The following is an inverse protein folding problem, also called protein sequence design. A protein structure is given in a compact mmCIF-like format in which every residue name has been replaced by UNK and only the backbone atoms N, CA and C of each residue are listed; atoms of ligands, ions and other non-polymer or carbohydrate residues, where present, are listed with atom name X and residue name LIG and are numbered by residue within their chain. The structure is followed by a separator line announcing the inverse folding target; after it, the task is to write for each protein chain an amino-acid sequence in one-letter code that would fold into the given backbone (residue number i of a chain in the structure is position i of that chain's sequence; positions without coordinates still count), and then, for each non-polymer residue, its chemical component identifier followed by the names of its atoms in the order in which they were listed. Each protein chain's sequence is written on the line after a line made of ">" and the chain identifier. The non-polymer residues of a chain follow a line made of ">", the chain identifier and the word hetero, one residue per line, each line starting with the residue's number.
data_IF_859013520530
#
_entry.id   IF_859013520530
#
_cell.length_a   1.000
_cell.length_b   1.000
_cell.length_c   1.000
_cell.angle_alpha   90.00
_cell.angle_beta   90.00
_cell.angle_gamma   90.00
#
_symmetry.space_group_name_H-M   'P 1'
#
loop_
_entity.id
_entity.type
_entity.pdbx_description
1 polymer ?
#
# COMPACT_ATOMS: atom_id res chain seq x y z
N UNK A 1 5.67 21.16 -2.06
CA UNK A 1 4.68 21.66 -3.57
C UNK A 1 3.04 20.63 -3.58
N UNK A 2 1.85 21.09 -3.92
CA UNK A 2 0.97 20.61 -3.94
C UNK A 2 0.87 19.73 -5.38
N UNK A 3 0.07 18.98 -5.84
CA UNK A 3 -0.14 19.10 -7.22
C UNK A 3 -1.41 20.05 -8.34
N UNK A 4 -1.96 20.73 -7.81
CA UNK A 4 -2.56 22.02 -7.85
C UNK A 4 -1.57 22.68 -8.34
N UNK A 5 -0.17 23.44 -7.71
CA UNK A 5 0.86 23.60 -7.95
C UNK A 5 1.15 23.74 -9.49
N UNK A 6 1.36 22.83 -9.89
CA UNK A 6 2.03 22.22 -11.34
C UNK A 6 0.74 22.26 -12.59
N UNK A 7 -0.31 22.60 -11.98
CA UNK A 7 -1.24 22.42 -12.98
C UNK A 7 -1.36 23.49 -14.18
N UNK A 8 -0.62 24.67 -13.52
CA UNK A 8 -0.93 25.71 -14.81
C UNK A 8 0.18 25.31 -15.64
N UNK A 9 1.47 24.87 -15.20
CA UNK A 9 2.38 24.39 -16.37
C UNK A 9 1.96 23.26 -17.06
N UNK A 10 1.39 21.91 -16.14
CA UNK A 10 1.14 20.95 -16.94
C UNK A 10 0.08 21.74 -17.86
N UNK A 11 -0.74 22.34 -17.99
CA UNK A 11 -1.72 23.11 -18.66
C UNK A 11 -1.22 22.92 -20.08
N UNK A 12 0.14 23.99 -19.86
CA UNK A 12 1.10 25.11 -21.15
C UNK A 12 1.82 23.53 -22.11
N UNK A 13 1.64 22.52 -21.33
CA UNK A 13 2.28 21.58 -22.33
C UNK A 13 1.58 20.71 -23.50
N UNK A 14 2.37 20.97 -24.63
CA UNK A 14 2.06 19.87 -26.03
C UNK A 14 1.28 18.74 -25.85
N UNK A 15 0.62 18.32 -26.39
CA UNK A 15 -0.51 17.10 -26.39
C UNK A 15 1.11 15.57 -26.10
N UNK A 16 2.21 15.81 -26.88
CA UNK A 16 3.01 14.79 -26.99
C UNK A 16 4.00 14.99 -25.46
N UNK A 17 3.82 16.06 -24.88
CA UNK A 17 4.99 16.42 -23.46
C UNK A 17 3.77 15.74 -22.22
N UNK A 18 2.35 16.13 -22.50
CA UNK A 18 1.32 15.55 -21.45
C UNK A 18 1.59 14.10 -21.67
N UNK A 19 1.59 13.35 -22.20
CA UNK A 19 2.18 11.80 -22.37
C UNK A 19 3.27 11.95 -22.08
N UNK A 20 4.39 11.89 -22.53
CA UNK A 20 5.63 11.69 -21.54
C UNK A 20 5.84 11.78 -20.11
N UNK A 21 4.85 12.96 -19.58
CA UNK A 21 4.97 13.48 -18.49
C UNK A 21 3.98 12.19 -17.69
N UNK A 22 3.28 11.65 -18.38
CA UNK A 22 2.01 10.45 -17.57
C UNK A 22 3.03 9.56 -17.46
N UNK A 23 3.95 9.18 -18.30
CA UNK A 23 4.77 7.62 -18.73
C UNK A 23 5.29 8.06 -17.37
N UNK A 24 6.21 8.90 -17.84
CA UNK A 24 7.37 9.53 -16.65
C UNK A 24 6.99 8.91 -14.90
N UNK A 25 5.83 9.67 -14.38
CA UNK A 25 5.18 9.48 -13.48
C UNK A 25 4.15 7.95 -13.20
N UNK A 26 4.09 7.15 -14.09
CA UNK A 26 3.50 5.54 -13.62
C UNK A 26 4.29 4.66 -13.40
N UNK A 27 5.90 5.51 -14.25
CA UNK A 27 6.87 4.11 -13.70
C UNK A 27 7.72 5.02 -12.25
N UNK A 28 7.43 6.29 -12.21
CA UNK A 28 7.83 6.35 -10.59
C UNK A 28 6.79 5.96 -9.59
N UNK A 29 5.29 5.98 -9.72
CA UNK A 29 4.68 5.06 -8.98
C UNK A 29 4.86 3.67 -8.62
N UNK A 30 4.98 3.31 -10.41
CA UNK A 30 5.60 1.32 -9.99
C UNK A 30 6.81 1.04 -8.79
N UNK A 31 7.83 2.07 -9.23
CA UNK A 31 8.73 1.77 -8.79
C UNK A 31 8.51 2.40 -6.91
N UNK A 32 7.93 3.24 -6.84
CA UNK A 32 7.78 3.40 -5.19
C UNK A 32 6.96 2.39 -4.52
N UNK A 33 5.76 1.72 -5.62
CA UNK A 33 4.77 0.67 -5.16
C UNK A 33 5.41 -0.45 -4.54
N UNK A 34 7.00 -0.43 -5.68
CA UNK A 34 8.21 -2.13 -5.68
C UNK A 34 8.85 -1.64 -4.28
N UNK A 35 8.86 -0.42 -4.10
CA UNK A 35 9.52 -0.10 -2.86
C UNK A 35 9.09 -0.72 -1.90
N UNK A 36 8.30 -0.41 -1.60
CA UNK A 36 7.17 -0.37 -0.22
C UNK A 36 7.11 -1.87 -0.30
N UNK A 37 6.65 -2.51 -1.55
CA UNK A 37 6.16 -3.80 -1.11
C UNK A 37 7.47 -4.74 -2.07
N UNK A 38 8.23 -4.55 -0.88
CA UNK A 38 10.19 -4.93 -1.96
C UNK A 38 9.61 -6.63 -2.94
N UNK A 39 9.51 -6.72 -3.78
CA UNK A 39 8.86 -8.01 -4.83
C UNK A 39 9.75 -9.19 -4.23
N UNK A 40 8.41 -10.23 -3.69
CA UNK A 40 9.16 -11.20 -2.93
C UNK A 40 9.94 -11.54 -3.12
N UNK A 41 11.69 -11.88 -3.03
CA UNK A 41 12.58 -12.33 -3.56
C UNK A 41 12.50 -14.29 -3.33
N UNK A 42 12.56 -14.83 -4.55
CA UNK A 42 12.51 -16.13 -4.60
C UNK A 42 13.73 -16.72 -3.88
N UNK A 43 13.20 -17.64 -3.07
CA UNK A 43 13.63 -18.11 -1.76
C UNK A 43 14.01 -17.45 -0.60
N UNK A 44 13.43 -16.22 -0.44
CA UNK A 44 13.65 -15.79 0.57
C UNK A 44 12.47 -15.95 1.48
N UNK A 45 12.45 -16.29 2.92
CA UNK A 45 11.74 -16.30 3.99
C UNK A 45 11.18 -15.31 4.60
N UNK A 46 9.66 -14.68 4.52
CA UNK A 46 9.29 -13.50 5.27
C UNK A 46 8.31 -14.12 6.14
N UNK A 47 8.78 -12.77 7.36
CA UNK A 47 8.20 -13.05 8.52
C UNK A 47 6.65 -12.56 8.09
N UNK A 48 5.66 -13.78 7.99
CA UNK A 48 3.85 -12.97 7.79
C UNK A 48 3.50 -13.17 9.49
N UNK A 49 2.88 -11.84 9.42
CA UNK A 49 1.89 -11.24 10.70
C UNK A 49 1.10 -12.50 10.68
N UNK A 50 1.13 -13.87 10.70
CA UNK A 50 0.18 -14.64 10.35
C UNK A 50 -0.39 -15.23 11.84
N UNK A 51 -1.82 -15.18 12.29
CA UNK A 51 -2.26 -16.29 13.13
C UNK A 51 -1.42 -17.73 13.46
N UNK A 52 -0.90 -18.55 12.37
CA UNK A 52 -0.25 -19.17 12.17
C UNK A 52 0.89 -19.28 13.38
N UNK A 53 0.49 -20.36 14.41
CA UNK A 53 1.61 -20.22 15.62
C UNK A 53 1.15 -19.17 16.62
N UNK A 54 0.30 -18.74 16.58
CA UNK A 54 -0.19 -17.91 17.41
C UNK A 54 -0.94 -18.50 18.49
N UNK A 55 -0.91 -19.60 19.27
CA UNK A 55 -1.63 -20.70 19.90
C UNK A 55 -2.09 -19.60 21.14
N UNK A 56 -2.18 -18.58 21.04
CA UNK A 56 -3.40 -17.79 22.45
C UNK A 56 -4.00 -16.79 21.23
N UNK A 57 -3.99 -16.84 20.17
CA UNK A 57 -4.88 -15.56 19.83
C UNK A 57 -6.53 -16.36 19.43
N UNK A 58 -6.94 -17.61 19.15
CA UNK A 58 -7.87 -18.06 18.98
C UNK A 58 -8.41 -17.85 20.77
N UNK A 59 -7.57 -17.66 21.94
CA UNK A 59 -8.46 -17.95 23.66
C UNK A 59 -8.70 -16.23 23.66
N UNK A 60 -7.70 -15.22 22.56
CA UNK A 60 -8.34 -13.42 22.85
C UNK A 60 -9.40 -13.21 22.20
N UNK A 61 -9.46 -13.80 20.86
CA UNK A 61 -10.62 -13.78 19.94
C UNK A 61 -11.61 -14.29 20.90
N UNK A 62 -12.26 -15.46 21.53
CA UNK A 62 -12.94 -16.14 22.26
C UNK A 62 -13.38 -15.12 23.32
N UNK A 63 -12.43 -14.88 23.96
CA UNK A 63 -12.90 -13.70 25.24
C UNK A 63 -13.65 -12.31 24.93
N UNK A 64 -13.11 -11.50 24.05
CA UNK A 64 -13.13 -10.66 23.24
C UNK A 64 -14.60 -10.62 22.80
N UNK A 65 -15.38 -11.91 22.13
CA UNK A 65 -16.13 -11.94 21.68
C UNK A 65 -17.73 -11.88 22.68
N UNK A 66 -17.20 -12.79 23.56
CA UNK A 66 -17.87 -12.93 25.22
C UNK A 66 -18.00 -12.04 25.74
N UNK A 67 -16.76 -11.40 25.98
CA UNK A 67 -16.99 -9.25 26.33
C UNK A 67 -17.98 -8.74 25.75
N UNK A 68 -18.47 -8.96 24.07
CA UNK A 68 -18.89 -7.78 23.40
C UNK A 68 -20.65 -8.31 23.37
N UNK A 69 -20.69 -9.34 23.51
CA UNK A 69 -22.02 -9.83 23.47
C UNK A 69 -22.88 -9.61 25.25
N UNK A 70 -21.56 -9.72 26.00
CA UNK A 70 -22.29 -9.20 27.61
C UNK A 70 -22.38 -7.48 27.65
N UNK A 71 -22.08 -7.06 26.49
CA UNK A 71 -22.22 -5.03 26.42
C UNK A 71 -23.22 -5.05 25.82
N UNK A 72 -24.04 -5.56 25.17
CA UNK A 72 -25.44 -5.95 24.53
C UNK A 72 -26.75 -5.78 25.68
#
# INVERSE_FOLDING_TARGET
>A
MSATDLFSTLRGLSREDKLKVMEFLSRELETEETQDIAPLQAGATYHIWSPFNSHGAAQVLADLLETSEQND
#
